data_IF_251263394493
#
_entry.id   IF_251263394493
#
_cell.length_a   1.000
_cell.length_b   1.000
_cell.length_c   1.000
_cell.angle_alpha   90.00
_cell.angle_beta   90.00
_cell.angle_gamma   90.00
#
_symmetry.space_group_name_H-M   'P 1'
#
loop_
_entity.id
_entity.type
_entity.pdbx_description
1 polymer ?
#
# COMPACT_ATOMS: atom_id res chain seq x y z
N UNK A 1 10.01 -13.87 20.36
CA UNK A 1 9.83 -12.76 18.95
C UNK A 1 10.94 -12.73 18.31
N UNK A 2 11.57 -13.03 17.30
CA UNK A 2 13.12 -12.67 16.30
C UNK A 2 12.94 -11.34 15.47
N UNK A 3 13.64 -10.14 15.56
CA UNK A 3 13.76 -9.53 14.68
C UNK A 3 14.09 -9.71 13.27
N UNK A 4 13.42 -9.57 12.13
CA UNK A 4 14.07 -10.14 10.56
C UNK A 4 13.88 -8.89 9.88
N UNK A 5 13.55 -7.64 10.11
CA UNK A 5 13.99 -6.41 9.16
C UNK A 5 13.36 -5.20 9.76
N UNK A 6 13.29 -3.88 9.60
CA UNK A 6 12.50 -2.77 9.14
C UNK A 6 12.51 -2.41 7.95
N UNK A 7 11.72 -1.35 7.30
CA UNK A 7 11.06 -0.46 6.27
C UNK A 7 10.92 0.54 6.75
N UNK A 8 11.01 1.63 5.80
CA UNK A 8 10.77 2.65 5.91
C UNK A 8 10.66 3.17 4.05
N UNK A 9 9.80 4.40 3.39
CA UNK A 9 10.25 4.90 2.06
C UNK A 9 11.55 5.13 1.92
N UNK A 10 12.17 5.20 0.81
CA UNK A 10 13.34 5.20 0.32
C UNK A 10 13.34 6.85 -0.10
N UNK A 11 12.10 7.18 -0.50
CA UNK A 11 12.10 8.49 -1.29
C UNK A 11 12.79 10.08 -0.26
N UNK A 12 13.43 10.73 -0.94
CA UNK A 12 13.73 11.78 -0.16
C UNK A 12 11.64 12.61 0.36
N UNK A 13 11.83 12.55 1.35
CA UNK A 13 10.84 13.54 2.04
C UNK A 13 11.87 14.84 3.05
N UNK A 14 11.02 15.77 2.90
CA UNK A 14 11.11 17.21 3.26
C UNK A 14 11.18 17.53 4.23
N UNK A 15 10.23 18.96 4.88
CA UNK A 15 9.75 18.75 6.23
C UNK A 15 8.12 18.14 6.44
N UNK A 16 7.88 16.78 5.42
CA UNK A 16 6.99 16.33 5.64
C UNK A 16 6.76 15.59 6.81
N UNK A 17 5.58 15.21 7.33
CA UNK A 17 5.42 14.32 8.54
C UNK A 17 5.43 13.02 8.13
N UNK A 18 6.52 12.27 8.22
CA UNK A 18 6.73 10.87 7.70
C UNK A 18 6.28 10.43 8.61
N UNK A 19 4.70 8.97 8.83
CA UNK A 19 4.70 8.21 9.42
C UNK A 19 3.95 7.20 8.92
N UNK A 20 3.77 5.95 8.82
CA UNK A 20 2.79 4.77 8.29
C UNK A 20 1.74 4.76 9.06
N UNK A 21 0.53 4.86 8.23
CA UNK A 21 -0.64 4.45 8.86
C UNK A 21 -1.44 3.53 8.30
N UNK A 22 -2.41 3.11 7.55
CA UNK A 22 -3.38 1.93 7.47
C UNK A 22 -2.92 1.61 6.16
N UNK A 23 -2.34 0.22 6.26
CA UNK A 23 -2.31 -0.72 4.93
C UNK A 23 -2.50 -2.45 4.92
N UNK A 24 -2.96 -2.81 3.63
CA UNK A 24 -2.90 -4.09 3.61
C UNK A 24 -2.21 -4.97 2.58
N UNK A 25 -2.40 -6.35 3.05
CA UNK A 25 -1.54 -6.89 2.18
C UNK A 25 -2.09 -7.44 0.74
N UNK A 26 -1.37 -7.37 -0.20
CA UNK A 26 -1.75 -7.84 -1.36
C UNK A 26 -1.81 -9.32 -1.89
N UNK A 27 -2.76 -9.82 -2.12
CA UNK A 27 -2.87 -10.99 -2.10
C UNK A 27 -2.48 -11.58 -3.67
N UNK A 28 -1.03 -11.59 -3.90
CA UNK A 28 -0.36 -12.27 -5.42
C UNK A 28 -0.50 -13.55 -5.42
N UNK A 29 -0.31 -14.13 -6.59
CA UNK A 29 -0.21 -15.54 -6.60
C UNK A 29 1.09 -16.05 -7.11
N UNK A 30 2.37 -15.02 -6.97
CA UNK A 30 3.43 -15.62 -7.58
C UNK A 30 4.20 -15.81 -6.34
N UNK A 31 3.73 -16.16 -5.22
CA UNK A 31 4.62 -16.23 -4.05
C UNK A 31 5.16 -15.13 -3.10
N UNK A 32 5.18 -13.77 -3.38
CA UNK A 32 5.52 -12.95 -2.99
C UNK A 32 4.81 -12.22 -1.71
N UNK A 33 5.59 -11.62 -0.88
CA UNK A 33 4.40 -10.27 -0.45
C UNK A 33 4.54 -9.20 -0.34
N UNK A 34 3.43 -8.68 -0.77
CA UNK A 34 3.44 -7.15 -1.04
C UNK A 34 2.08 -6.48 0.03
N UNK A 35 2.36 -5.41 0.68
CA UNK A 35 1.84 -4.81 1.11
C UNK A 35 1.47 -3.21 0.29
N UNK A 36 0.15 -3.02 0.14
CA UNK A 36 -0.01 -1.14 0.12
C UNK A 36 -0.50 -0.62 1.49
N UNK A 37 0.82 0.59 1.54
CA UNK A 37 0.59 1.25 3.64
C UNK A 37 0.19 2.78 2.78
N UNK A 38 -0.28 3.08 3.35
CA UNK A 38 -0.02 5.13 3.86
C UNK A 38 1.01 5.51 4.45
N UNK A 39 1.19 6.49 4.02
CA UNK A 39 2.89 7.01 4.41
C UNK A 39 2.43 8.56 4.79
N UNK A 40 0.84 8.55 5.01
CA UNK A 40 0.79 10.33 5.65
C UNK A 40 1.09 11.58 4.08
N UNK A 41 1.47 12.34 4.65
CA UNK A 41 2.59 13.16 3.25
C UNK A 41 3.44 12.27 2.36
N UNK A 42 3.65 11.30 2.66
CA UNK A 42 4.77 10.39 1.75
C UNK A 42 3.80 9.79 0.66
N UNK A 43 2.37 10.03 1.09
CA UNK A 43 0.94 8.99 -0.13
C UNK A 43 1.10 7.70 0.22
N UNK A 44 1.23 7.17 -1.01
CA UNK A 44 1.30 5.82 -1.26
C UNK A 44 2.38 4.96 -1.31
N UNK A 45 3.06 4.00 -0.56
CA UNK A 45 3.90 3.03 -1.02
C UNK A 45 3.15 1.27 -1.32
N UNK A 46 3.92 0.92 -2.23
CA UNK A 46 3.60 -1.12 -2.30
C UNK A 46 5.12 -1.29 -2.14
N UNK A 47 5.12 -2.10 -0.81
CA UNK A 47 6.59 -2.79 0.14
C UNK A 47 6.40 -4.13 -0.61
N UNK A 48 7.50 -4.49 -1.11
CA UNK A 48 7.56 -5.94 -1.02
C UNK A 48 8.81 -6.22 0.10
N UNK A 49 7.89 -7.29 0.65
CA UNK A 49 8.41 -7.68 2.03
C UNK A 49 9.21 -9.16 2.06
N UNK A 50 8.83 -10.06 0.83
CA UNK A 50 9.17 -11.19 0.51
C UNK A 50 10.51 -11.80 1.11
N UNK A 51 10.94 -10.89 1.22
CA UNK A 51 12.58 -11.13 2.07
C UNK A 51 12.31 -9.72 3.21
N UNK A 52 11.83 -10.33 4.13
CA UNK A 52 11.78 -9.24 5.46
C UNK A 52 12.97 -8.60 6.11
N UNK A 53 14.34 -8.90 5.62
CA UNK A 53 15.29 -8.57 6.00
C UNK A 53 15.78 -7.48 4.85
N UNK A 54 15.35 -7.42 3.21
CA UNK A 54 15.26 -6.28 2.56
C UNK A 54 14.03 -5.89 1.45
N UNK A 55 12.78 -5.37 2.76
CA UNK A 55 11.90 -5.19 1.78
C UNK A 55 12.52 -3.85 1.31
N UNK A 56 11.45 -3.90 -0.22
CA UNK A 56 11.55 -2.91 -0.87
C UNK A 56 10.74 -1.98 -1.17
N UNK A 57 10.43 -1.02 -1.74
CA UNK A 57 9.34 -0.51 -2.63
C UNK A 57 9.43 -0.91 -3.81
N UNK A 58 8.09 -1.03 -4.16
CA UNK A 58 7.81 -1.38 -5.97
C UNK A 58 7.01 -0.61 -6.70
N UNK A 59 6.33 0.41 -5.99
CA UNK A 59 5.42 0.93 -6.54
C UNK A 59 5.23 2.06 -5.67
N UNK A 60 5.11 3.67 -5.98
CA UNK A 60 4.22 4.07 -4.59
C UNK A 60 3.69 5.60 -5.59
N UNK A 61 2.80 6.76 -4.99
CA UNK A 61 2.25 7.58 -5.38
C UNK A 61 2.54 8.82 -4.51
N UNK A 62 3.27 10.06 -4.67
CA UNK A 62 3.41 11.05 -3.88
C UNK A 62 2.62 12.12 -4.18
N UNK A 63 1.96 12.66 -4.20
CA UNK A 63 1.18 13.60 -4.40
C UNK A 63 1.45 15.19 -3.45
N UNK A 64 1.35 15.71 -4.20
CA UNK A 64 1.74 16.93 -3.46
C UNK A 64 0.65 17.23 -2.61
N UNK A 65 1.19 17.94 -1.18
CA UNK A 65 -0.03 17.75 0.08
C UNK A 65 -0.73 16.85 0.03
N UNK A 66 0.07 15.37 -0.10
CA UNK A 66 -0.32 14.38 0.30
C UNK A 66 -0.70 14.10 2.01
N UNK A 67 -1.82 13.19 2.10
CA UNK A 67 -2.45 13.43 3.34
C UNK A 67 -3.17 11.84 3.65
N UNK A 68 -2.42 10.81 3.11
CA UNK A 68 -3.24 9.48 2.70
C UNK A 68 -2.83 9.04 4.00
N UNK A 69 -4.22 8.13 4.37
CA UNK A 69 -4.42 7.55 5.69
C UNK A 69 -4.93 6.14 5.76
N UNK A 70 -5.21 5.66 4.60
CA UNK A 70 -5.46 4.58 4.53
C UNK A 70 -5.16 3.72 2.48
N UNK A 71 -4.51 2.91 2.77
CA UNK A 71 -4.20 2.54 1.20
C UNK A 71 -4.36 0.70 1.32
N UNK A 72 -5.62 0.35 0.82
CA UNK A 72 -6.26 -0.92 0.55
C UNK A 72 -6.61 -1.45 -0.79
N UNK A 73 -5.99 -2.57 -0.84
CA UNK A 73 -6.10 -3.40 -2.17
C UNK A 73 -7.42 -4.11 -2.03
N UNK A 74 -7.77 -4.05 -3.32
CA UNK A 74 -9.32 -4.49 -3.78
C UNK A 74 -9.68 -4.81 -5.23
N UNK A 75 -9.37 -6.36 -5.34
CA UNK A 75 -9.69 -6.53 -7.23
C UNK A 75 -8.94 -5.78 -8.21
N UNK A 76 -7.49 -5.76 -7.92
CA UNK A 76 -6.54 -4.74 -9.20
C UNK A 76 -6.34 -3.63 -8.71
N UNK A 77 -6.57 -2.77 -7.71
CA UNK A 77 -6.36 -1.42 -7.72
C UNK A 77 -6.19 -0.92 -6.18
N UNK A 78 -5.44 -0.37 -6.22
CA UNK A 78 -5.01 0.09 -4.47
C UNK A 78 -6.28 1.24 -4.63
N UNK A 79 -7.08 1.19 -2.98
CA UNK A 79 -7.86 2.36 -3.14
C UNK A 79 -7.18 3.11 -1.85
N UNK A 80 -6.87 4.54 -2.37
CA UNK A 80 -6.53 5.46 -1.21
C UNK A 80 -7.20 6.49 -0.63
N UNK A 81 -7.50 7.24 0.57
CA UNK A 81 -8.19 7.52 1.57
C UNK A 81 -7.17 8.92 1.70
N UNK A 82 -7.11 10.25 1.24
CA UNK A 82 -6.34 11.41 2.27
C UNK A 82 -7.42 11.26 3.45
N UNK A 83 -6.96 12.30 4.44
CA UNK A 83 -7.54 12.75 5.78
C UNK A 83 -8.44 13.73 5.26
N UNK A 84 -8.97 14.52 6.63
CA UNK A 84 -10.32 15.54 6.30
C UNK A 84 -9.94 16.65 6.19
N UNK A 85 -8.35 17.22 5.57
CA UNK A 85 -8.41 18.47 5.58
C UNK A 85 -8.49 19.57 6.80
N UNK A 86 -8.58 19.14 7.83
CA UNK A 86 -8.35 19.90 9.19
C UNK A 86 -7.80 21.17 9.03
N UNK A 87 -6.17 21.28 8.58
CA UNK A 87 -5.30 22.30 8.33
C UNK A 87 -5.54 22.98 6.98
N UNK A 88 -6.76 23.13 6.49
CA UNK A 88 -6.96 24.00 5.23
C UNK A 88 -5.75 23.45 4.22
N UNK A 89 -5.34 22.83 4.08
CA UNK A 89 -4.49 22.51 3.06
C UNK A 89 -4.93 21.30 1.90
N UNK A 90 -5.33 21.71 0.93
CA UNK A 90 -5.94 21.34 0.13
C UNK A 90 -5.18 19.40 -0.73
N UNK A 91 -5.93 18.47 -0.69
CA UNK A 91 -5.46 17.11 -0.15
C UNK A 91 -6.25 16.35 -1.46
N UNK A 92 -5.68 15.42 -1.82
CA UNK A 92 -6.50 14.43 -2.69
C UNK A 92 -7.85 13.61 -2.73
N UNK A 93 -8.06 13.79 -1.46
CA UNK A 93 -9.14 13.00 -1.16
C UNK A 93 -9.59 11.93 -1.22
N UNK A 94 -9.82 11.14 -2.55
CA UNK A 94 -9.67 9.69 -2.49
C UNK A 94 -9.03 9.52 -4.04
N UNK A 95 -8.39 8.29 -3.93
CA UNK A 95 -7.19 8.00 -5.09
C UNK A 95 -7.63 6.40 -5.31
N UNK A 96 -7.34 6.43 -6.58
CA UNK A 96 -7.86 4.90 -7.07
C UNK A 96 -6.57 4.39 -8.12
N UNK A 97 -5.75 3.86 -7.97
CA UNK A 97 -4.26 3.10 -8.51
C UNK A 97 -4.53 2.03 -9.31
N UNK A 98 -4.02 2.04 -10.41
CA UNK A 98 -3.21 0.62 -10.57
C UNK A 98 -2.16 0.04 -10.69
N UNK A 99 -1.78 -0.97 -9.99
CA UNK A 99 -0.12 -1.44 -9.99
C UNK A 99 0.85 -2.31 -10.72
N UNK A 100 1.46 -2.13 -11.56
CA UNK A 100 1.66 -2.74 -13.16
C UNK A 100 3.27 -2.89 -12.93
N UNK A 101 3.98 -3.90 -13.95
CA UNK A 101 5.19 -4.34 -13.89
C UNK A 101 5.87 -3.28 -14.98
N UNK A 102 7.16 -3.05 -15.46
CA UNK A 102 7.53 -2.16 -16.12
C UNK A 102 7.21 -2.41 -17.75
N UNK A 103 6.19 -3.27 -17.77
CA UNK A 103 5.49 -3.72 -19.06
C UNK A 103 4.19 -3.85 -19.76
N UNK A 104 3.63 -2.17 -18.33
CA UNK A 104 2.74 -2.52 -17.39
C UNK A 104 1.62 -2.88 -17.45
N UNK A 105 1.94 -4.68 -17.65
CA UNK A 105 0.85 -5.73 -17.01
C UNK A 105 0.29 -5.30 -15.28
N UNK A 106 -0.60 -5.59 -15.33
CA UNK A 106 -1.38 -5.80 -13.48
C UNK A 106 -0.56 -6.87 -13.04
N UNK A 107 -0.38 -6.50 -11.64
CA UNK A 107 -0.35 -7.80 -10.51
C UNK A 107 -1.33 -8.46 -10.79
N UNK A 108 -1.11 -10.09 -10.87
CA UNK A 108 -1.44 -11.48 -10.68
C UNK A 108 -1.66 -11.34 -9.69
N UNK A 109 -3.15 -11.11 -8.95
CA UNK A 109 -3.83 -10.94 -7.59
C UNK A 109 -4.69 -12.20 -7.50
N UNK A 110 -5.30 -13.03 -6.45
CA UNK A 110 -6.48 -13.43 -6.31
C UNK A 110 -7.68 -12.21 -6.73
N UNK A 111 -8.77 -12.67 -6.94
CA UNK A 111 -10.11 -11.79 -7.14
C UNK A 111 -11.44 -11.71 -5.71
N UNK A 112 -11.78 -10.99 -5.53
CA UNK A 112 -13.01 -11.43 -4.01
C UNK A 112 -13.95 -11.28 -4.79
N UNK A 113 -15.51 -12.33 -4.86
CA UNK A 113 -16.30 -11.92 -5.21
C UNK A 113 -17.88 -11.37 -4.18
N UNK A 114 -16.84 -10.79 -3.25
CA UNK A 114 -17.44 -10.05 -2.40
C UNK A 114 -16.64 -8.51 -1.58
N UNK A 115 -17.10 -7.84 -0.78
CA UNK A 115 -16.59 -6.65 -0.52
C UNK A 115 -15.70 -6.98 0.95
N UNK A 116 -14.32 -7.17 0.67
CA UNK A 116 -12.96 -7.02 1.70
C UNK A 116 -11.91 -5.99 1.89
N UNK A 117 -11.74 -5.13 2.18
CA UNK A 117 -11.23 -4.01 2.55
C UNK A 117 -10.48 -3.66 3.28
N UNK A 118 -11.09 -4.54 4.25
CA UNK A 118 -10.14 -4.84 6.25
C UNK A 118 -10.22 -6.04 6.47
N UNK A 119 -10.91 -6.89 6.25
CA UNK A 119 -10.84 -8.56 6.89
C UNK A 119 -9.56 -9.02 6.31
N UNK A 120 -8.39 -9.13 7.41
CA UNK A 120 -7.63 -10.36 6.86
C UNK A 120 -8.28 -11.73 6.96
N UNK A 121 -9.13 -12.09 5.77
CA UNK A 121 -10.16 -13.06 6.03
C UNK A 121 -8.66 -14.69 6.31
N UNK A 122 -9.43 -15.14 7.52
CA UNK A 122 -8.39 -16.10 7.74
C UNK A 122 -6.96 -15.88 7.95
N UNK A 123 -6.22 -15.51 7.20
CA UNK A 123 -5.02 -16.16 6.32
C UNK A 123 -5.58 -16.71 5.12
N UNK A 124 -5.59 -15.65 3.76
CA UNK A 124 -4.87 -16.40 2.57
C UNK A 124 -5.18 -17.81 2.47
N UNK A 125 -6.34 -18.51 3.07
CA UNK A 125 -7.15 -19.91 3.27
C UNK A 125 -6.46 -20.59 2.31
N UNK A 126 -5.64 -21.63 2.85
CA UNK A 126 -5.55 -22.79 2.34
C UNK A 126 -5.89 -23.58 1.48
N UNK A 127 -5.82 -23.83 0.20
CA UNK A 127 -5.71 -24.28 -1.11
C UNK A 127 -6.90 -25.39 -1.20
N UNK A 128 -8.31 -24.90 -1.88
CA UNK A 128 -9.28 -25.77 -2.33
C UNK A 128 -9.65 -25.22 -3.19
#
# INVERSE_FOLDING_TARGET
MEYKGRYMIPRPQGNETCVTHNGQMIPVTDGRYLASVAYYQGGTTVVDFTDPANPREIAYTDAANSDTWSAYWYNGFVFANGGLHRDGRENPGFEVYRVTDEDGRPLRTRNWHHLNPQTQEGFQETGR
#
